data_IF_445073667040
#
_entry.id   IF_445073667040
#
_cell.length_a   1.000
_cell.length_b   1.000
_cell.length_c   1.000
_cell.angle_alpha   90.00
_cell.angle_beta   90.00
_cell.angle_gamma   90.00
#
_symmetry.space_group_name_H-M   'P 1'
#
loop_
_entity.id
_entity.type
_entity.pdbx_description
1 polymer ?
#
# COMPACT_ATOMS: atom_id res chain seq x y z
N UNK A 1 -61.18 50.68 -10.26
CA UNK A 1 -60.25 51.74 -11.40
C UNK A 1 -59.25 51.41 -11.72
N UNK A 2 -58.58 51.41 -13.23
CA UNK A 2 -57.62 51.10 -13.39
C UNK A 2 -56.73 51.21 -13.24
N UNK A 3 -55.57 50.15 -13.04
CA UNK A 3 -54.08 50.30 -14.10
C UNK A 3 -52.60 50.62 -13.17
N UNK A 4 -51.77 49.93 -12.92
CA UNK A 4 -50.66 49.70 -14.08
C UNK A 4 -49.53 48.74 -13.16
N UNK A 5 -48.86 47.32 -13.72
CA UNK A 5 -47.62 47.17 -13.63
C UNK A 5 -46.39 47.93 -13.47
N UNK A 6 -45.33 48.17 -13.20
CA UNK A 6 -43.90 47.63 -13.19
C UNK A 6 -43.28 46.88 -13.14
N UNK A 7 -42.47 46.12 -14.13
CA UNK A 7 -41.83 45.12 -14.39
C UNK A 7 -40.37 45.99 -13.43
N UNK A 8 -39.76 44.96 -12.51
CA UNK A 8 -37.86 45.07 -12.95
C UNK A 8 -37.74 43.56 -13.26
N UNK A 9 -37.29 43.56 -14.45
CA UNK A 9 -36.43 42.16 -14.94
C UNK A 9 -34.99 42.73 -14.30
N UNK A 10 -35.02 42.03 -13.42
CA UNK A 10 -33.34 41.83 -13.47
C UNK A 10 -32.97 40.64 -14.42
N UNK A 11 -31.79 41.18 -14.80
CA UNK A 11 -31.17 40.70 -16.03
C UNK A 11 -29.98 39.86 -15.16
N UNK A 12 -29.98 38.56 -15.07
CA UNK A 12 -29.37 37.71 -14.36
C UNK A 12 -28.44 37.22 -15.88
N UNK A 13 -27.05 37.83 -15.89
CA UNK A 13 -26.03 37.95 -16.63
C UNK A 13 -25.56 36.83 -16.56
N UNK A 14 -25.59 35.73 -17.02
CA UNK A 14 -25.18 34.23 -16.59
C UNK A 14 -23.58 34.50 -17.45
N UNK A 15 -22.10 34.99 -16.98
CA UNK A 15 -21.14 34.88 -16.80
C UNK A 15 -21.23 33.60 -16.95
N UNK A 16 -20.93 32.47 -17.78
CA UNK A 16 -20.47 31.61 -18.46
C UNK A 16 -18.93 32.29 -18.56
N UNK A 17 -18.04 31.88 -17.32
CA UNK A 17 -16.64 31.78 -17.47
C UNK A 17 -16.33 30.23 -17.84
N UNK A 18 -16.09 30.22 -18.87
CA UNK A 18 -15.60 28.75 -19.49
C UNK A 18 -14.46 28.31 -18.46
N UNK A 19 -14.25 27.44 -17.43
CA UNK A 19 -13.55 27.06 -16.63
C UNK A 19 -12.72 25.96 -18.56
N UNK A 20 -12.00 26.69 -18.81
CA UNK A 20 -11.18 26.33 -20.29
C UNK A 20 -10.00 25.10 -18.67
N UNK A 21 -10.96 23.85 -18.95
CA UNK A 21 -10.38 23.08 -18.54
C UNK A 21 -8.79 22.78 -19.08
N UNK A 22 -7.75 22.59 -18.55
CA UNK A 22 -6.21 22.45 -18.57
C UNK A 22 -6.39 21.42 -19.51
N UNK A 23 -6.30 21.32 -20.75
CA UNK A 23 -6.58 20.33 -21.78
C UNK A 23 -4.62 19.62 -21.53
N UNK A 24 -5.07 17.77 -21.46
CA UNK A 24 -4.08 17.20 -21.18
C UNK A 24 -3.33 16.99 -22.00
N UNK A 25 -1.87 17.57 -22.04
CA UNK A 25 -0.65 17.47 -23.09
C UNK A 25 -0.21 16.43 -22.89
N UNK A 26 -0.18 14.99 -24.01
CA UNK A 26 0.76 14.02 -23.66
C UNK A 26 1.52 13.82 -25.08
N UNK A 27 2.16 12.72 -24.88
CA UNK A 27 3.62 12.87 -25.91
C UNK A 27 3.34 11.69 -26.60
N UNK A 28 3.60 11.72 -28.22
CA UNK A 28 3.85 10.36 -29.23
C UNK A 28 5.06 9.93 -28.49
N UNK A 29 4.91 8.44 -27.92
CA UNK A 29 6.03 7.42 -27.53
C UNK A 29 6.85 6.56 -28.55
N UNK A 30 5.89 5.96 -29.69
CA UNK A 30 6.52 5.43 -30.30
C UNK A 30 7.12 6.32 -31.66
N UNK A 31 8.08 5.38 -31.80
CA UNK A 31 9.37 5.69 -32.69
C UNK A 31 8.67 5.94 -34.28
N UNK A 32 7.66 4.90 -34.86
CA UNK A 32 6.94 5.16 -36.01
C UNK A 32 6.11 6.49 -36.10
N UNK A 33 5.70 6.79 -34.88
CA UNK A 33 4.43 8.80 -34.75
C UNK A 33 3.05 7.34 -34.19
N UNK A 34 2.40 8.37 -34.51
CA UNK A 34 1.15 7.83 -34.56
C UNK A 34 0.16 8.42 -35.05
N UNK A 35 -0.59 7.29 -35.36
CA UNK A 35 -1.93 7.35 -36.60
C UNK A 35 -2.97 7.82 -35.99
N UNK A 36 -3.38 8.79 -36.48
CA UNK A 36 -5.41 9.68 -36.33
C UNK A 36 -5.96 9.45 -37.25
N UNK A 37 -6.96 8.71 -36.89
CA UNK A 37 -8.37 8.29 -37.51
C UNK A 37 -9.26 8.71 -37.50
N UNK A 38 -10.08 8.98 -38.35
CA UNK A 38 -11.38 9.77 -38.36
C UNK A 38 -12.38 9.00 -37.92
N UNK A 39 -12.55 7.71 -37.33
CA UNK A 39 -13.63 7.10 -36.66
C UNK A 39 -12.28 6.15 -35.68
N UNK A 40 -12.73 5.84 -34.33
CA UNK A 40 -12.05 4.97 -33.55
C UNK A 40 -11.86 3.67 -33.67
N UNK A 41 -11.50 3.27 -35.11
CA UNK A 41 -11.57 2.06 -35.61
C UNK A 41 -10.13 1.61 -36.54
N UNK A 42 -9.37 0.82 -36.69
CA UNK A 42 -7.94 0.97 -37.38
C UNK A 42 -8.57 1.01 -38.76
N UNK A 43 -10.24 0.42 -39.17
CA UNK A 43 -9.75 0.33 -40.84
C UNK A 43 -10.59 1.71 -41.09
N UNK A 44 -10.34 2.89 -39.99
CA UNK A 44 -11.20 3.96 -40.70
C UNK A 44 -10.05 4.77 -41.54
N UNK A 45 -10.39 6.14 -42.29
CA UNK A 45 -9.39 6.42 -43.27
C UNK A 45 -8.26 7.02 -42.19
N UNK A 46 -7.27 7.31 -41.90
CA UNK A 46 -6.12 7.94 -41.42
C UNK A 46 -6.12 9.27 -42.02
N UNK A 47 -6.47 10.28 -41.02
CA UNK A 47 -6.51 11.79 -41.16
C UNK A 47 -5.18 12.12 -41.43
N UNK A 48 -4.13 11.74 -40.85
CA UNK A 48 -2.53 12.73 -40.75
C UNK A 48 -2.24 11.28 -39.63
N UNK A 49 -0.56 11.55 -39.23
CA UNK A 49 0.76 11.17 -38.22
C UNK A 49 1.24 11.86 -37.91
N UNK A 50 1.32 11.48 -36.17
CA UNK A 50 1.54 12.74 -35.81
C UNK A 50 2.83 12.28 -35.40
N UNK A 51 4.16 12.77 -35.34
CA UNK A 51 5.64 12.44 -35.27
C UNK A 51 5.95 11.85 -33.99
N UNK A 52 6.90 11.39 -34.08
CA UNK A 52 7.60 10.86 -32.61
C UNK A 52 7.92 12.24 -31.88
N UNK A 53 7.40 11.88 -30.31
CA UNK A 53 7.68 13.34 -29.27
C UNK A 53 6.97 14.54 -29.31
N UNK A 54 6.42 14.31 -30.29
CA UNK A 54 5.06 15.42 -30.54
C UNK A 54 4.11 15.49 -29.79
N UNK A 55 3.96 16.54 -28.72
CA UNK A 55 2.49 16.67 -27.98
C UNK A 55 1.23 16.53 -28.60
N UNK A 56 0.36 16.14 -28.26
CA UNK A 56 -1.34 15.84 -28.56
C UNK A 56 -1.84 16.66 -27.49
N UNK A 57 -3.18 17.14 -27.97
CA UNK A 57 -3.82 17.64 -26.56
C UNK A 57 -4.66 16.19 -26.57
N UNK A 58 -4.97 15.77 -25.48
CA UNK A 58 -6.53 15.08 -24.73
C UNK A 58 -7.43 15.91 -25.38
N UNK A 59 -8.82 15.86 -26.09
CA UNK A 59 -9.72 16.15 -26.04
C UNK A 59 -11.33 15.09 -25.59
N UNK A 60 -10.90 14.44 -25.97
CA UNK A 60 -11.80 13.29 -25.14
C UNK A 60 -11.50 11.71 -24.66
N UNK A 61 -11.44 10.97 -23.53
CA UNK A 61 -11.08 10.43 -22.93
C UNK A 61 -12.25 9.26 -23.25
N UNK A 62 -11.93 7.70 -23.36
CA UNK A 62 -13.00 6.75 -23.80
C UNK A 62 -12.65 5.74 -22.65
N UNK A 63 -14.03 4.82 -22.28
CA UNK A 63 -13.74 3.74 -21.66
C UNK A 63 -12.88 2.75 -22.40
N UNK A 64 -12.79 2.46 -23.77
CA UNK A 64 -12.42 2.04 -25.09
C UNK A 64 -11.14 2.47 -24.92
N UNK A 65 -9.56 2.07 -25.29
CA UNK A 65 -8.61 2.24 -26.02
C UNK A 65 -8.47 3.29 -26.56
N UNK A 66 -9.75 4.14 -27.18
CA UNK A 66 -9.32 5.26 -28.04
C UNK A 66 -9.73 6.33 -27.39
N UNK A 67 -8.82 7.42 -28.07
CA UNK A 67 -8.48 8.91 -27.27
C UNK A 67 -8.82 9.67 -28.57
N UNK A 68 -9.84 10.81 -28.43
CA UNK A 68 -9.85 12.02 -29.16
C UNK A 68 -9.02 12.97 -28.93
N UNK A 69 -7.92 13.48 -29.99
CA UNK A 69 -7.01 13.67 -29.75
C UNK A 69 -6.40 15.20 -30.83
N UNK A 70 -6.25 15.98 -30.30
CA UNK A 70 -5.92 17.36 -31.35
C UNK A 70 -4.42 17.24 -31.52
N UNK A 71 -4.29 17.31 -32.39
CA UNK A 71 -2.60 18.03 -32.94
C UNK A 71 -2.92 18.86 -34.00
N UNK A 72 -2.09 20.04 -34.23
CA UNK A 72 -2.01 20.91 -35.20
C UNK A 72 -3.18 21.62 -35.55
N UNK A 73 -4.34 21.63 -34.79
CA UNK A 73 -5.44 21.97 -35.46
C UNK A 73 -6.61 21.01 -36.07
N UNK A 74 -6.12 19.84 -36.22
CA UNK A 74 -6.90 18.88 -36.45
C UNK A 74 -7.00 17.70 -35.47
N UNK A 75 -8.65 17.23 -35.58
CA UNK A 75 -9.23 16.45 -34.38
C UNK A 75 -8.97 14.97 -35.21
N UNK A 76 -9.10 14.32 -34.47
CA UNK A 76 -9.48 12.64 -34.67
C UNK A 76 -9.14 11.87 -33.29
N UNK A 77 -9.66 10.01 -33.85
CA UNK A 77 -9.65 9.38 -32.88
C UNK A 77 -7.94 8.65 -32.95
N UNK A 78 -7.17 8.14 -31.86
CA UNK A 78 -6.22 7.74 -31.89
C UNK A 78 -5.82 6.88 -30.84
N UNK A 79 -5.04 5.82 -30.88
CA UNK A 79 -4.99 4.04 -29.76
C UNK A 79 -4.37 4.73 -29.04
N UNK A 80 -4.37 5.09 -27.84
CA UNK A 80 -4.03 5.44 -26.40
C UNK A 80 -2.62 4.92 -26.12
N UNK A 81 -2.48 3.34 -26.26
CA UNK A 81 -0.86 2.80 -25.50
C UNK A 81 0.65 3.62 -26.32
N UNK A 82 0.52 4.34 -27.43
CA UNK A 82 1.53 5.32 -27.83
C UNK A 82 1.32 6.36 -27.32
N UNK A 83 0.54 6.89 -26.91
CA UNK A 83 0.46 8.09 -25.96
C UNK A 83 1.39 8.17 -24.53
N UNK A 84 2.28 9.01 -24.10
CA UNK A 84 2.65 9.10 -23.18
C UNK A 84 2.69 10.37 -22.48
N UNK A 85 2.39 10.18 -21.12
CA UNK A 85 2.82 11.64 -20.16
C UNK A 85 3.91 11.75 -19.56
N UNK A 86 4.93 11.06 -20.21
CA UNK A 86 6.73 11.07 -20.34
C UNK A 86 7.11 11.81 -21.21
N UNK A 87 7.81 12.93 -21.58
CA UNK A 87 8.43 13.44 -22.81
C UNK A 87 9.82 12.57 -23.07
N UNK A 88 9.65 12.00 -23.82
CA UNK A 88 11.31 11.38 -24.62
C UNK A 88 11.58 12.26 -24.80
N UNK A 89 13.22 12.13 -24.55
CA UNK A 89 14.36 12.71 -23.89
C UNK A 89 14.57 13.63 -22.50
N UNK A 90 13.18 13.50 -21.82
CA UNK A 90 13.29 13.94 -20.54
C UNK A 90 14.63 12.86 -19.39
N UNK A 91 14.82 14.00 -18.42
CA UNK A 91 15.95 13.15 -17.47
C UNK A 91 14.79 12.86 -16.45
N UNK A 92 15.03 11.40 -16.09
CA UNK A 92 14.94 11.01 -14.87
C UNK A 92 15.88 10.60 -13.46
N UNK A 93 15.52 10.02 -12.54
CA UNK A 93 16.11 9.24 -11.67
C UNK A 93 15.69 7.92 -10.83
N UNK A 94 16.49 7.20 -10.78
CA UNK A 94 16.08 6.17 -10.06
C UNK A 94 15.85 6.06 -8.90
N UNK A 95 14.70 5.81 -8.81
CA UNK A 95 13.97 5.53 -7.46
C UNK A 95 13.52 3.98 -6.94
N UNK A 96 14.71 3.17 -6.86
CA UNK A 96 14.67 2.12 -6.05
C UNK A 96 15.99 1.95 -5.10
N UNK A 97 15.56 1.39 -4.01
CA UNK A 97 17.25 1.56 -3.17
C UNK A 97 17.96 0.04 -3.20
N UNK A 98 17.38 -1.00 -4.32
CA UNK A 98 17.89 -2.12 -5.05
C UNK A 98 18.66 -1.97 -6.13
N UNK A 99 18.99 -0.58 -6.50
CA UNK A 99 19.22 -0.32 -8.13
C UNK A 99 18.20 -0.75 -9.28
N UNK A 100 18.37 -0.42 -9.95
CA UNK A 100 17.77 -0.65 -11.15
C UNK A 100 18.46 -1.10 -12.04
N UNK A 101 17.97 -2.60 -12.50
CA UNK A 101 18.84 -3.55 -13.40
C UNK A 101 18.18 -2.63 -15.10
N UNK A 102 19.00 -2.78 -15.88
CA UNK A 102 19.20 -2.05 -17.34
C UNK A 102 19.45 -3.89 -17.93
N UNK A 103 18.53 -3.96 -19.22
CA UNK A 103 18.23 -4.92 -19.83
C UNK A 103 18.82 -4.56 -21.00
N UNK A 104 18.89 -5.51 -22.18
CA UNK A 104 19.14 -5.71 -23.67
C UNK A 104 17.83 -5.57 -24.01
N UNK A 105 17.02 -6.45 -23.75
CA UNK A 105 15.60 -5.78 -24.37
C UNK A 105 14.73 -5.86 -23.06
N UNK A 106 13.26 -5.29 -23.33
CA UNK A 106 12.07 -4.98 -22.83
C UNK A 106 11.54 -6.17 -22.18
N UNK A 107 12.59 -7.05 -21.20
CA UNK A 107 12.15 -8.07 -20.33
C UNK A 107 13.28 -8.59 -19.58
N UNK A 108 12.56 -8.98 -17.66
CA UNK A 108 12.90 -9.16 -17.14
C UNK A 108 13.82 -10.35 -17.23
N UNK A 109 13.88 -11.22 -17.97
CA UNK A 109 14.17 -12.55 -18.19
C UNK A 109 15.36 -12.04 -19.57
N UNK A 110 15.52 -11.23 -19.55
CA UNK A 110 16.53 -10.82 -20.97
C UNK A 110 18.02 -10.54 -20.22
N UNK A 111 18.75 -10.16 -20.63
CA UNK A 111 20.32 -10.43 -20.27
C UNK A 111 20.59 -9.03 -19.85
N UNK A 112 20.83 -8.84 -18.54
CA UNK A 112 21.30 -7.70 -17.40
C UNK A 112 22.59 -7.32 -17.47
N UNK A 113 22.10 -6.13 -18.25
CA UNK A 113 23.90 -5.02 -18.69
C UNK A 113 24.22 -4.80 -17.45
N UNK A 114 23.37 -4.16 -16.51
CA UNK A 114 24.09 -3.71 -15.44
C UNK A 114 23.33 -3.19 -14.61
N UNK A 115 23.52 -3.27 -13.18
CA UNK A 115 22.51 -2.46 -12.00
C UNK A 115 23.16 -0.66 -11.96
N UNK A 116 22.09 -0.13 -11.63
CA UNK A 116 22.48 1.36 -11.72
C UNK A 116 21.59 1.56 -10.15
N UNK A 117 22.33 2.48 -9.90
CA UNK A 117 22.34 2.83 -8.30
C UNK A 117 21.11 3.87 -8.44
N UNK A 118 20.80 4.08 -7.12
CA UNK A 118 19.63 5.28 -6.41
C UNK A 118 20.01 6.56 -6.74
N UNK A 119 19.29 7.44 -7.08
CA UNK A 119 18.80 8.68 -7.62
C UNK A 119 20.02 8.99 -8.85
N UNK A 120 21.05 7.85 -9.54
CA UNK A 120 21.10 8.02 -10.79
C UNK A 120 20.48 8.75 -11.87
N UNK A 121 20.84 9.98 -12.53
CA UNK A 121 20.05 10.26 -13.42
C UNK A 121 20.09 9.63 -14.82
N UNK A 122 18.90 9.67 -15.81
CA UNK A 122 18.75 9.02 -16.77
C UNK A 122 18.47 9.57 -17.74
N UNK A 123 18.20 9.57 -18.64
CA UNK A 123 18.08 10.35 -20.01
C UNK A 123 16.94 9.31 -20.59
N UNK A 124 15.72 9.62 -20.75
CA UNK A 124 14.76 8.43 -21.47
C UNK A 124 14.81 8.49 -22.71
N UNK A 125 15.25 7.77 -23.81
CA UNK A 125 14.78 8.19 -25.02
C UNK A 125 14.24 7.65 -25.82
N UNK A 126 12.88 7.10 -24.88
CA UNK A 126 11.66 6.05 -25.46
C UNK A 126 10.57 5.10 -24.38
N UNK A 127 9.59 5.05 -24.16
CA UNK A 127 9.02 4.39 -23.62
C UNK A 127 8.60 3.16 -24.50
N UNK A 128 8.51 1.68 -24.21
CA UNK A 128 8.37 1.02 -24.90
C UNK A 128 6.80 0.37 -23.73
N UNK A 129 5.79 0.62 -24.63
CA UNK A 129 4.64 0.47 -23.70
C UNK A 129 3.84 -1.04 -23.34
N UNK A 130 4.38 -1.88 -24.35
CA UNK A 130 3.62 -3.50 -24.90
C UNK A 130 2.68 -3.23 -24.87
N UNK A 131 1.80 -5.10 -24.58
CA UNK A 131 0.49 -4.81 -24.91
C UNK A 131 -0.22 -5.53 -23.73
N UNK A 132 0.45 -5.50 -22.88
CA UNK A 132 -0.29 -5.89 -21.29
C UNK A 132 -0.32 -5.12 -19.88
N UNK A 133 -1.38 -3.69 -19.77
CA UNK A 133 -1.89 -3.13 -19.23
C UNK A 133 -1.88 -3.47 -17.64
N UNK A 134 -1.40 -4.55 -17.08
CA UNK A 134 -1.58 -5.05 -15.96
C UNK A 134 -0.36 -4.86 -15.27
N UNK A 135 0.78 -5.22 -15.74
CA UNK A 135 1.90 -5.25 -15.15
C UNK A 135 2.12 -3.54 -14.20
N UNK A 136 1.84 -2.78 -15.19
CA UNK A 136 1.99 -1.60 -14.87
C UNK A 136 3.85 -1.32 -15.95
N UNK A 137 4.44 -2.47 -15.96
CA UNK A 137 5.95 -2.55 -16.36
C UNK A 137 6.16 -2.29 -17.48
N UNK A 138 5.69 -0.82 -17.82
CA UNK A 138 6.33 -0.01 -19.09
C UNK A 138 7.75 -0.19 -19.39
N UNK A 139 8.62 -0.58 -20.03
CA UNK A 139 9.71 -0.09 -20.40
C UNK A 139 10.07 0.80 -20.49
N UNK A 140 10.94 1.78 -20.05
CA UNK A 140 11.62 2.99 -20.94
C UNK A 140 13.46 2.28 -21.51
N UNK A 141 13.46 2.75 -22.64
CA UNK A 141 14.91 2.87 -23.18
C UNK A 141 15.16 4.06 -22.74
N UNK A 142 16.63 3.82 -21.82
CA UNK A 142 17.51 4.86 -21.36
C UNK A 142 18.90 4.83 -21.29
N UNK A 143 19.77 5.91 -21.52
CA UNK A 143 20.85 6.57 -21.82
C UNK A 143 21.39 7.00 -19.95
N UNK A 144 22.37 6.13 -19.86
CA UNK A 144 23.46 6.93 -18.75
C UNK A 144 24.91 7.48 -19.56
N UNK A 145 25.59 7.79 -18.69
CA UNK A 145 26.86 8.23 -18.69
C UNK A 145 27.84 7.05 -20.04
N UNK A 146 27.54 5.98 -19.24
CA UNK A 146 28.50 4.71 -19.98
C UNK A 146 27.23 3.79 -20.36
N UNK A 147 25.98 3.53 -20.33
CA UNK A 147 25.17 2.99 -20.28
C UNK A 147 23.96 2.85 -21.64
N UNK A 148 23.17 2.44 -21.99
CA UNK A 148 21.92 1.87 -22.95
C UNK A 148 21.36 0.81 -22.13
N UNK A 149 20.14 0.95 -22.23
CA UNK A 149 19.22 -0.36 -22.52
C UNK A 149 17.90 0.09 -22.32
N UNK A 150 16.91 -1.16 -21.68
CA UNK A 150 15.82 -1.29 -21.08
C UNK A 150 15.74 -1.00 -19.51
N UNK A 151 14.70 -0.10 -18.94
CA UNK A 151 14.77 -0.24 -17.29
C UNK A 151 13.24 -0.59 -17.60
N UNK A 152 12.89 -0.64 -16.06
CA UNK A 152 11.58 -0.39 -15.50
C UNK A 152 10.74 0.94 -15.41
N UNK A 153 10.21 1.49 -15.72
CA UNK A 153 9.55 2.85 -15.68
C UNK A 153 9.12 3.21 -14.32
N UNK A 154 8.53 2.31 -13.56
CA UNK A 154 8.23 2.44 -11.39
C UNK A 154 9.50 2.62 -11.24
N UNK A 155 10.65 2.39 -11.39
CA UNK A 155 11.85 2.75 -10.60
C UNK A 155 12.16 4.17 -11.19
N UNK A 156 11.90 4.99 -11.83
CA UNK A 156 11.94 6.19 -12.40
C UNK A 156 11.12 7.07 -11.72
N UNK A 157 11.68 8.66 -11.16
CA UNK A 157 10.80 9.40 -10.85
C UNK A 157 11.65 10.91 -11.02
N UNK A 158 10.44 12.00 -11.55
CA UNK A 158 10.69 13.15 -12.27
C UNK A 158 12.02 13.63 -11.07
N UNK A 159 12.11 13.68 -9.76
CA UNK A 159 12.95 14.13 -9.04
C UNK A 159 13.94 13.00 -8.09
N UNK A 160 14.80 13.16 -7.73
CA UNK A 160 15.68 12.07 -6.64
C UNK A 160 14.64 12.13 -5.43
N UNK A 161 13.80 10.81 -5.25
CA UNK A 161 13.04 10.68 -3.68
C UNK A 161 14.61 10.25 -3.01
N UNK A 162 13.93 10.70 -1.60
CA UNK A 162 14.89 10.37 -0.63
C UNK A 162 14.23 9.46 0.66
N UNK A 163 14.88 7.86 0.69
CA UNK A 163 13.79 7.31 2.05
C UNK A 163 15.04 7.17 3.09
N UNK A 164 13.75 7.74 4.00
CA UNK A 164 14.27 7.42 5.83
C UNK A 164 13.81 6.24 6.57
N UNK A 165 14.83 5.83 7.50
CA UNK A 165 14.24 5.92 8.19
C UNK A 165 14.89 5.93 9.74
N UNK A 166 13.96 5.52 10.65
CA UNK A 166 13.99 5.88 12.18
C UNK A 166 14.12 4.62 13.31
N UNK A 167 15.21 4.63 13.80
CA UNK A 167 15.41 3.90 14.72
C UNK A 167 14.41 3.52 15.95
N UNK A 168 13.93 2.22 15.85
CA UNK A 168 13.04 1.88 16.63
C UNK A 168 13.26 0.61 18.19
N UNK A 169 14.78 0.40 18.18
CA UNK A 169 15.27 -0.13 18.93
C UNK A 169 15.61 0.41 20.25
N UNK A 170 15.32 -0.03 21.55
CA UNK A 170 15.89 1.05 22.65
C UNK A 170 17.03 0.78 22.86
N UNK A 171 18.12 0.45 22.74
CA UNK A 171 19.69 -0.02 22.69
C UNK A 171 20.11 0.44 21.82
N UNK A 172 19.36 1.49 21.23
CA UNK A 172 19.80 2.12 19.80
C UNK A 172 20.56 0.87 18.77
N UNK A 173 20.86 1.54 17.77
CA UNK A 173 21.85 0.38 16.25
C UNK A 173 23.30 0.96 16.11
N UNK A 174 24.30 0.26 16.29
CA UNK A 174 25.19 0.21 15.44
C UNK A 174 25.79 0.25 14.01
N UNK A 175 26.45 1.62 14.06
CA UNK A 175 26.58 2.46 12.77
C UNK A 175 28.11 1.25 12.77
N UNK A 176 27.77 0.43 11.47
CA UNK A 176 29.41 -0.44 11.31
C UNK A 176 30.01 0.02 9.65
N UNK A 177 31.46 -0.17 9.87
CA UNK A 177 31.81 0.14 8.61
C UNK A 177 32.06 -0.59 7.23
N UNK A 178 30.96 -1.73 7.55
CA UNK A 178 30.69 -2.48 6.30
C UNK A 178 29.38 -3.29 7.21
N UNK A 179 28.57 -3.78 6.06
CA UNK A 179 27.83 -4.82 6.65
C UNK A 179 28.22 -5.91 7.47
N UNK A 180 27.82 -6.57 8.26
CA UNK A 180 27.77 -7.44 8.77
C UNK A 180 28.06 -7.58 10.69
N UNK A 181 27.84 -8.69 11.74
CA UNK A 181 27.82 -8.50 12.82
C UNK A 181 29.61 -8.28 13.21
N UNK A 182 30.31 -8.81 11.98
CA UNK A 182 32.17 -8.55 12.66
C UNK A 182 32.51 -7.21 12.14
N UNK A 183 31.66 -6.43 11.66
CA UNK A 183 32.22 -5.18 11.11
C UNK A 183 32.26 -4.27 12.34
N UNK A 184 33.88 -3.60 12.28
CA UNK A 184 34.04 -2.24 13.54
C UNK A 184 32.98 -1.58 13.37
N UNK A 185 32.08 -1.38 14.66
CA UNK A 185 31.34 -0.64 15.35
C UNK A 185 31.83 0.37 15.55
N UNK A 186 31.95 1.91 14.43
CA UNK A 186 32.05 3.08 14.39
C UNK A 186 31.25 4.27 15.40
N UNK A 187 30.05 3.92 15.89
CA UNK A 187 29.20 4.62 17.11
C UNK A 187 27.92 3.82 17.06
N UNK A 188 27.18 4.41 17.90
CA UNK A 188 26.18 4.15 17.98
C UNK A 188 24.65 5.03 17.60
N UNK A 189 23.10 4.88 17.28
CA UNK A 189 22.31 5.63 16.80
C UNK A 189 21.38 5.53 17.91
N UNK A 190 21.20 6.91 17.99
CA UNK A 190 19.83 6.47 19.74
C UNK A 190 18.92 5.91 18.54
N UNK A 191 17.82 5.51 19.61
CA UNK A 191 16.84 5.15 19.59
C UNK A 191 16.13 7.14 19.27
N UNK A 192 14.99 6.95 18.16
CA UNK A 192 14.13 7.84 17.58
C UNK A 192 14.95 8.71 16.70
N UNK A 193 16.43 8.44 16.49
CA UNK A 193 17.19 8.93 15.49
C UNK A 193 15.99 9.02 14.14
N UNK A 194 15.92 9.96 13.35
CA UNK A 194 15.88 10.05 11.43
C UNK A 194 16.59 10.07 11.10
N UNK A 195 17.27 9.07 9.49
CA UNK A 195 18.00 9.34 8.95
C UNK A 195 17.56 9.16 7.67
N UNK A 196 18.67 9.38 6.80
CA UNK A 196 18.58 9.12 5.17
C UNK A 196 19.51 7.78 4.83
N UNK A 197 18.48 7.11 4.53
CA UNK A 197 18.96 5.60 3.27
C UNK A 197 19.81 5.99 2.28
N UNK A 198 21.06 5.77 1.84
CA UNK A 198 21.86 6.16 0.80
C UNK A 198 22.37 4.81 0.38
N UNK A 199 21.96 3.75 0.55
CA UNK A 199 22.22 2.81 0.00
C UNK A 199 21.54 1.26 0.53
N UNK A 200 20.84 0.21 0.19
CA UNK A 200 20.81 -1.47 0.64
C UNK A 200 21.93 -2.39 0.19
N UNK A 201 22.52 -3.29 1.15
CA UNK A 201 22.73 -4.78 0.86
C UNK A 201 21.89 -5.12 -0.13
N UNK A 202 22.37 -6.26 -1.32
CA UNK A 202 21.76 -7.22 -1.34
C UNK A 202 21.27 -8.54 -0.95
N UNK A 203 21.89 -8.54 0.03
CA UNK A 203 21.29 -9.66 0.99
C UNK A 203 20.68 -9.04 2.44
N UNK A 204 19.77 -10.23 2.51
CA UNK A 204 18.77 -10.06 3.82
C UNK A 204 19.36 -11.19 4.25
N UNK A 205 19.50 -10.50 6.15
CA UNK A 205 20.40 -11.52 7.19
C UNK A 205 19.33 -11.33 8.35
N UNK A 206 19.30 -12.53 8.86
CA UNK A 206 18.62 -12.57 10.33
C UNK A 206 19.15 -12.25 11.35
N UNK A 207 19.29 -11.47 11.97
CA UNK A 207 19.73 -11.11 13.35
C UNK A 207 19.22 -10.46 14.54
N UNK A 208 19.09 -11.74 15.53
CA UNK A 208 18.59 -11.73 16.58
C UNK A 208 17.26 -12.00 16.31
N UNK A 209 16.58 -13.01 15.50
CA UNK A 209 15.24 -13.62 15.50
C UNK A 209 14.64 -12.13 14.17
N UNK A 210 15.20 -11.06 13.99
CA UNK A 210 14.62 -10.15 12.80
C UNK A 210 15.35 -10.20 11.58
N UNK A 211 14.75 -10.25 10.56
CA UNK A 211 15.02 -10.59 9.11
C UNK A 211 14.91 -8.97 9.29
N UNK A 212 16.11 -8.96 7.81
CA UNK A 212 16.25 -6.79 8.03
C UNK A 212 17.71 -6.86 6.44
N UNK A 213 18.10 -6.08 5.99
CA UNK A 213 19.07 -5.60 4.95
C UNK A 213 19.68 -4.76 5.82
N UNK A 214 21.40 -4.63 5.31
CA UNK A 214 21.96 -3.24 5.78
C UNK A 214 21.64 -2.01 4.60
N UNK A 215 21.55 -1.18 5.28
CA UNK A 215 21.27 0.42 4.98
C UNK A 215 22.47 1.44 5.15
N UNK A 216 23.57 1.65 4.27
CA UNK A 216 24.00 2.71 4.19
C UNK A 216 23.52 4.42 4.79
N UNK A 217 24.09 4.47 5.60
CA UNK A 217 23.64 6.02 6.07
C UNK A 217 24.82 6.82 6.32
N UNK A 218 24.46 8.36 6.56
CA UNK A 218 25.54 8.85 7.27
C UNK A 218 24.80 9.74 9.16
N UNK A 219 26.26 9.47 9.45
CA UNK A 219 25.46 10.37 10.66
C UNK A 219 26.73 11.19 11.13
N UNK A 220 26.37 12.63 11.62
CA UNK A 220 27.42 13.53 11.73
C UNK A 220 29.14 13.30 11.26
N UNK A 221 28.58 13.19 9.60
CA UNK A 221 29.84 13.14 9.07
C UNK A 221 30.50 11.37 8.92
N UNK A 222 29.88 10.64 9.64
CA UNK A 222 30.19 9.28 9.57
C UNK A 222 29.67 8.89 8.58
N UNK A 223 30.04 8.00 7.44
CA UNK A 223 28.98 7.25 6.58
C UNK A 223 29.45 5.62 7.28
N UNK A 224 28.23 5.06 7.38
CA UNK A 224 28.66 3.98 7.22
C UNK A 224 26.89 2.60 7.62
N UNK A 225 27.28 1.62 7.95
CA UNK A 225 25.89 0.72 7.91
C UNK A 225 25.04 0.45 9.33
N UNK A 226 23.95 0.13 9.13
CA UNK A 226 23.24 -0.06 10.09
C UNK A 226 22.46 -1.00 9.88
N UNK A 227 21.27 -1.86 10.67
CA UNK A 227 20.84 -2.94 10.38
C UNK A 227 19.13 -2.63 10.44
N UNK A 228 18.37 -3.00 9.41
CA UNK A 228 17.20 -2.22 9.43
C UNK A 228 16.12 -3.37 9.52
N UNK A 229 16.41 -4.27 10.12
CA UNK A 229 15.43 -4.91 10.88
C UNK A 229 15.33 -3.82 12.62
N UNK A 230 16.08 -3.44 12.75
CA UNK A 230 15.69 -2.41 14.07
C UNK A 230 15.26 -1.15 13.85
N UNK A 231 14.84 -0.60 12.87
CA UNK A 231 14.31 0.66 11.84
C UNK A 231 13.04 0.13 11.16
N UNK A 232 12.17 1.38 11.50
CA UNK A 232 10.75 1.59 10.40
C UNK A 232 11.33 2.94 8.89
N UNK A 233 11.16 2.63 7.94
CA UNK A 233 11.34 3.18 7.24
C UNK A 233 10.16 3.74 6.22
N UNK A 234 10.50 4.95 5.40
CA UNK A 234 9.57 6.00 5.38
C UNK A 234 9.56 6.82 3.98
N UNK A 235 9.60 7.33 2.89
CA UNK A 235 9.15 8.25 1.83
C UNK A 235 8.92 9.55 2.65
N UNK A 236 8.09 9.51 3.57
CA UNK A 236 7.95 10.55 4.32
C UNK A 236 7.83 10.83 5.17
N UNK A 237 9.03 11.86 5.65
CA UNK A 237 9.78 12.11 7.04
C UNK A 237 8.87 12.46 8.32
N UNK A 238 8.09 13.37 7.44
CA UNK A 238 7.03 13.65 8.63
C UNK A 238 6.41 12.51 9.28
N UNK A 239 5.77 11.63 8.70
CA UNK A 239 5.32 10.37 9.06
C UNK A 239 6.67 9.70 10.06
N UNK A 240 8.08 10.07 10.00
CA UNK A 240 8.20 8.84 10.82
C UNK A 240 8.88 10.13 12.34
N UNK A 241 8.78 11.11 12.10
CA UNK A 241 8.62 12.23 12.84
C UNK A 241 7.65 12.46 14.04
N UNK A 242 6.14 12.12 13.47
CA UNK A 242 4.87 11.77 14.40
C UNK A 242 4.69 10.74 14.61
N UNK A 243 5.53 9.65 14.50
CA UNK A 243 5.68 8.12 14.77
C UNK A 243 5.93 7.76 16.04
N UNK A 244 5.72 8.47 17.17
CA UNK A 244 5.45 8.65 18.47
C UNK A 244 3.94 7.87 18.70
N UNK A 245 3.38 7.28 17.76
CA UNK A 245 1.60 7.04 17.92
C UNK A 245 2.13 5.32 18.24
N UNK A 246 3.28 4.40 18.12
CA UNK A 246 2.64 2.83 18.58
C UNK A 246 2.94 2.92 19.98
N UNK A 247 2.71 3.60 20.93
CA UNK A 247 2.92 4.11 22.12
C UNK A 247 1.97 4.69 22.74
N UNK A 248 0.93 5.41 22.32
CA UNK A 248 0.50 7.06 22.82
C UNK A 248 -0.74 6.39 22.96
N UNK A 249 -1.81 6.74 23.96
CA UNK A 249 -3.02 6.30 24.18
C UNK A 249 -3.64 6.23 22.78
N UNK A 250 -3.32 7.58 22.33
CA UNK A 250 -4.23 7.83 20.61
C UNK A 250 -4.39 6.44 19.93
N UNK A 251 -3.07 5.65 19.39
CA UNK A 251 -3.15 4.99 18.86
C UNK A 251 -4.44 3.91 19.19
N UNK A 252 -4.28 3.15 20.86
CA UNK A 252 -5.07 2.76 21.41
C UNK A 252 -6.20 3.12 21.30
N UNK A 253 -6.91 4.58 21.27
CA UNK A 253 -8.01 5.05 21.17
C UNK A 253 -8.62 4.71 19.35
N UNK A 254 -7.99 5.00 18.39
CA UNK A 254 -8.20 4.52 17.45
C UNK A 254 -7.88 3.05 16.95
N UNK A 255 -7.69 2.00 17.33
CA UNK A 255 -7.45 0.86 17.09
C UNK A 255 -8.93 0.06 16.50
N UNK A 256 -9.83 0.17 17.66
CA UNK A 256 -11.46 -0.11 16.94
C UNK A 256 -12.28 1.21 16.57
N UNK A 257 -11.61 2.53 16.08
CA UNK A 257 -12.55 3.66 15.61
C UNK A 257 -13.87 3.21 14.56
N UNK A 258 -13.78 2.48 14.07
CA UNK A 258 -14.73 2.01 12.86
C UNK A 258 -14.05 0.86 12.07
N UNK A 259 -15.33 0.11 11.76
CA UNK A 259 -14.97 -0.29 10.42
C UNK A 259 -14.67 0.11 9.17
N UNK A 260 -13.47 -0.47 8.41
CA UNK A 260 -13.24 0.19 7.64
C UNK A 260 -13.67 -0.54 5.80
N UNK A 261 -14.25 0.18 5.01
CA UNK A 261 -14.35 0.01 4.06
C UNK A 261 -13.09 -0.52 3.01
N UNK A 262 -13.24 -1.62 2.56
CA UNK A 262 -12.19 -2.11 1.38
C UNK A 262 -12.67 -1.35 -0.08
N UNK A 263 -11.37 -0.69 -0.19
CA UNK A 263 -11.53 0.40 -1.84
C UNK A 263 -11.39 -0.65 -2.96
N UNK A 264 -12.43 -0.11 -3.47
CA UNK A 264 -12.35 -0.64 -4.95
C UNK A 264 -10.98 -0.82 -5.86
N UNK A 265 -10.95 -1.94 -6.33
CA UNK A 265 -9.37 -2.39 -6.92
C UNK A 265 -9.59 -2.54 -8.55
N UNK A 266 -8.66 -2.12 -9.34
CA UNK A 266 -8.53 -2.63 -10.71
C UNK A 266 -8.25 -3.94 -11.10
N UNK A 267 -8.90 -5.20 -11.77
CA UNK A 267 -8.47 -6.15 -11.28
C UNK A 267 -8.98 -6.93 -12.80
N UNK A 268 -8.91 -7.78 -13.65
CA UNK A 268 -9.16 -8.37 -14.75
C UNK A 268 -8.60 -9.73 -14.47
N UNK A 269 -9.76 -10.95 -14.99
CA UNK A 269 -9.08 -12.16 -14.25
C UNK A 269 -8.54 -13.20 -15.76
N UNK A 270 -8.05 -11.93 -16.28
CA UNK A 270 -7.09 -12.81 -17.46
C UNK A 270 -5.72 -12.70 -16.80
N UNK A 271 -5.78 -11.57 -15.56
CA UNK A 271 -5.04 -11.33 -14.86
C UNK A 271 -3.89 -12.69 -13.81
N UNK A 272 -4.60 -13.31 -14.27
CA UNK A 272 -4.63 -14.64 -13.25
C UNK A 272 -3.31 -15.55 -13.70
N UNK A 273 -3.07 -15.66 -14.88
CA UNK A 273 -2.38 -16.96 -16.15
C UNK A 273 -1.14 -17.12 -15.40
N UNK A 274 -0.77 -16.14 -15.25
CA UNK A 274 0.86 -16.14 -14.67
C UNK A 274 0.70 -16.57 -12.99
N UNK A 275 0.09 -16.81 -12.42
CA UNK A 275 -0.21 -16.62 -10.97
C UNK A 275 -1.01 -18.29 -10.37
N UNK A 276 -0.30 -18.56 -9.13
CA UNK A 276 -1.31 -19.49 -8.23
C UNK A 276 -2.70 -18.80 -8.05
N UNK A 277 -3.55 -19.24 -8.06
CA UNK A 277 -4.68 -18.48 -7.15
C UNK A 277 -5.55 -19.77 -7.17
N UNK A 278 -5.88 -19.25 -5.70
CA UNK A 278 -7.33 -20.29 -4.95
C UNK A 278 -8.56 -19.34 -5.07
N UNK A 279 -9.52 -19.94 -5.45
CA UNK A 279 -10.78 -19.09 -5.25
C UNK A 279 -12.01 -19.88 -4.71
N UNK A 280 -12.45 -18.92 -3.92
CA UNK A 280 -13.99 -19.19 -3.31
C UNK A 280 -14.91 -18.60 -3.18
N UNK A 281 -16.16 -18.70 -3.22
CA UNK A 281 -17.47 -18.73 -2.96
C UNK A 281 -17.93 -17.89 -1.81
N UNK A 282 -18.14 -16.40 -1.62
CA UNK A 282 -19.44 -16.42 -0.36
C UNK A 282 -20.46 -15.36 -0.90
N UNK A 283 -21.75 -15.51 0.00
CA UNK A 283 -22.36 -14.25 -0.48
C UNK A 283 -22.41 -14.12 -2.32
N UNK A 284 -22.64 -12.41 -2.42
CA UNK A 284 -22.50 -11.95 -3.77
C UNK A 284 -21.28 -11.94 -4.41
N UNK A 285 -19.87 -12.29 -3.32
CA UNK A 285 -18.61 -12.20 -3.58
C UNK A 285 -17.76 -13.45 -4.24
N UNK A 286 -16.81 -13.35 -4.91
CA UNK A 286 -15.88 -14.21 -5.66
C UNK A 286 -14.67 -13.68 -5.12
N UNK A 287 -13.96 -14.70 -4.27
CA UNK A 287 -12.75 -14.11 -3.44
C UNK A 287 -11.53 -15.32 -4.20
N UNK A 288 -10.62 -14.06 -4.04
CA UNK A 288 -9.18 -14.69 -5.12
C UNK A 288 -8.21 -14.71 -3.79
N UNK A 289 -7.43 -15.71 -3.87
CA UNK A 289 -6.66 -15.62 -3.02
C UNK A 289 -5.58 -16.11 -4.10
N UNK A 290 -4.78 -14.85 -4.26
CA UNK A 290 -3.46 -14.73 -5.12
C UNK A 290 -2.21 -14.76 -4.64
N UNK A 291 -1.30 -15.69 -5.01
CA UNK A 291 0.08 -15.86 -4.48
C UNK A 291 0.81 -15.58 -6.02
N UNK A 292 1.40 -14.36 -6.29
CA UNK A 292 2.29 -13.77 -6.88
C UNK A 292 3.62 -14.69 -7.75
N UNK A 293 4.15 -15.35 -6.38
CA UNK A 293 5.20 -16.24 -6.40
C UNK A 293 6.86 -15.05 -6.32
N UNK A 294 7.86 -15.75 -5.56
CA UNK A 294 8.50 -15.23 -5.26
C UNK A 294 8.92 -14.01 -5.68
N UNK A 295 8.46 -12.46 -4.75
CA UNK A 295 8.31 -11.23 -4.91
C UNK A 295 9.84 -11.23 -5.23
N UNK A 296 10.89 -10.37 -6.37
CA UNK A 296 12.09 -10.11 -6.44
C UNK A 296 12.31 -9.50 -4.44
N UNK A 297 13.84 -9.33 -4.14
CA UNK A 297 13.48 -8.90 -2.99
C UNK A 297 13.87 -7.39 -3.10
N UNK A 298 13.09 -6.89 -3.37
CA UNK A 298 12.86 -5.21 -3.86
C UNK A 298 12.00 -4.76 -2.52
N UNK A 299 12.63 -3.45 -2.05
CA UNK A 299 11.31 -2.85 -1.11
C UNK A 299 10.55 -2.11 -1.50
N UNK A 300 10.56 -2.31 -2.71
CA UNK A 300 9.47 -1.33 -3.23
C UNK A 300 8.53 -2.24 -4.26
N UNK A 301 7.30 -2.57 -3.62
CA UNK A 301 6.08 -2.94 -4.02
C UNK A 301 5.69 -3.98 -4.47
N UNK A 302 6.42 -4.95 -4.63
CA UNK A 302 6.40 -6.18 -5.46
C UNK A 302 5.35 -7.05 -4.47
N UNK A 303 4.07 -7.03 -4.44
CA UNK A 303 3.04 -8.03 -3.61
C UNK A 303 3.86 -9.33 -3.44
N UNK A 304 3.49 -10.32 -2.50
CA UNK A 304 4.02 -11.60 -2.49
C UNK A 304 2.82 -12.52 -2.70
N UNK A 305 1.74 -11.53 -2.21
CA UNK A 305 0.17 -12.40 -1.95
C UNK A 305 -0.83 -11.57 -1.73
N UNK A 306 -2.24 -11.38 -1.83
CA UNK A 306 -3.09 -10.92 -2.10
C UNK A 306 -4.45 -11.24 -1.39
N UNK A 307 -5.48 -10.80 -1.12
CA UNK A 307 -7.05 -11.07 -1.02
C UNK A 307 -7.89 -10.07 -2.33
N UNK A 308 -8.81 -10.80 -3.11
CA UNK A 308 -9.24 -10.15 -4.25
C UNK A 308 -10.79 -10.52 -3.69
N UNK A 309 -11.99 -9.57 -3.38
CA UNK A 309 -13.03 -9.86 -3.63
C UNK A 309 -13.96 -9.22 -4.73
N UNK A 310 -14.25 -10.12 -5.56
CA UNK A 310 -15.14 -9.45 -7.08
C UNK A 310 -16.37 -9.76 -6.48
N UNK A 311 -17.28 -9.04 -6.58
CA UNK A 311 -19.12 -8.58 -6.44
C UNK A 311 -19.24 -9.22 -8.07
N UNK A 312 -20.40 -9.99 -7.78
CA UNK A 312 -20.59 -11.34 -9.54
C UNK A 312 -21.69 -10.38 -9.68
N UNK A 313 -22.14 -9.42 -8.68
CA UNK A 313 -23.36 -8.50 -9.07
C UNK A 313 -23.10 -7.19 -10.11
N UNK A 314 -22.17 -6.32 -9.72
CA UNK A 314 -21.57 -5.44 -10.25
C UNK A 314 -20.23 -5.36 -10.67
N UNK A 315 -20.03 -6.52 -10.78
CA UNK A 315 -18.36 -6.55 -11.06
C UNK A 315 -17.21 -5.74 -10.78
N UNK A 316 -17.52 -5.27 -9.77
CA UNK A 316 -16.11 -4.48 -9.04
C UNK A 316 -15.55 -5.33 -8.16
N UNK A 317 -13.86 -5.11 -8.21
CA UNK A 317 -13.44 -5.60 -7.01
C UNK A 317 -12.64 -5.08 -6.21
N UNK A 318 -12.41 -5.40 -4.85
CA UNK A 318 -12.11 -4.68 -4.26
C UNK A 318 -10.77 -5.43 -3.23
N UNK A 319 -9.73 -4.78 -2.71
CA UNK A 319 -8.95 -5.03 -1.95
C UNK A 319 -7.77 -4.11 -1.34
N UNK A 320 -7.15 -4.61 -0.34
CA UNK A 320 -6.60 -3.38 0.26
C UNK A 320 -5.28 -3.32 -0.58
N UNK A 321 -5.24 -2.08 -0.79
CA UNK A 321 -3.71 -1.68 -1.35
C UNK A 321 -3.01 -1.20 -0.45
N UNK A 322 -1.26 -1.39 -0.88
CA UNK A 322 -0.52 -1.24 0.24
C UNK A 322 0.08 -2.43 1.21
N UNK A 323 -0.10 -3.30 1.30
CA UNK A 323 -0.03 -4.03 2.30
C UNK A 323 1.20 -5.45 0.93
N UNK A 324 2.63 -5.60 1.49
CA UNK A 324 3.25 -6.43 0.65
C UNK A 324 2.93 -7.75 0.88
N UNK A 325 2.22 -8.58 1.54
CA UNK A 325 1.88 -9.86 1.65
C UNK A 325 0.44 -9.80 2.63
N UNK A 326 -0.65 -10.79 2.13
CA UNK A 326 -1.66 -11.09 2.77
C UNK A 326 -2.11 -12.52 3.11
N UNK A 327 -2.25 -13.03 3.75
CA UNK A 327 -2.48 -14.22 3.78
C UNK A 327 -3.89 -14.98 4.31
N UNK A 328 -4.62 -15.73 3.45
CA UNK A 328 -5.83 -16.20 3.88
C UNK A 328 -5.23 -17.14 5.19
N UNK A 329 -6.30 -16.94 6.44
CA UNK A 329 -6.21 -18.19 7.52
C UNK A 329 -7.61 -19.00 7.22
N UNK A 330 -8.46 -18.19 7.19
CA UNK A 330 -9.82 -18.83 7.70
C UNK A 330 -10.79 -18.13 6.46
N UNK A 331 -11.78 -18.96 6.14
CA UNK A 331 -13.11 -18.52 5.63
C UNK A 331 -14.10 -18.88 6.39
N UNK A 332 -15.45 -17.97 6.91
CA UNK A 332 -16.55 -18.25 7.89
C UNK A 332 -16.22 -18.51 8.93
N UNK A 333 -14.99 -18.04 9.45
CA UNK A 333 -14.48 -18.05 10.56
C UNK A 333 -14.06 -16.70 10.98
N UNK A 334 -14.61 -16.14 12.64
CA UNK A 334 -15.60 -16.74 13.70
C UNK A 334 -17.16 -16.88 13.01
N UNK A 335 -17.34 -15.88 12.08
CA UNK A 335 -18.71 -16.20 11.65
C UNK A 335 -18.88 -16.47 10.13
N UNK A 336 -20.27 -17.22 9.44
CA UNK A 336 -20.53 -17.14 8.50
C UNK A 336 -20.02 -15.82 7.22
N UNK A 337 -18.87 -15.90 6.28
CA UNK A 337 -19.40 -14.77 5.11
C UNK A 337 -18.39 -13.73 6.05
N UNK A 338 -17.94 -14.58 6.71
CA UNK A 338 -16.25 -13.42 7.00
C UNK A 338 -15.30 -14.36 6.20
N UNK A 339 -13.90 -13.11 6.12
CA UNK A 339 -12.72 -14.00 5.86
C UNK A 339 -11.64 -13.64 7.13
N UNK A 340 -10.66 -14.43 7.16
CA UNK A 340 -9.59 -13.50 8.16
C UNK A 340 -8.38 -13.79 7.89
N UNK A 341 -7.81 -13.08 7.94
CA UNK A 341 -6.43 -12.97 7.42
C UNK A 341 -5.42 -12.78 8.41
N UNK A 342 -3.87 -12.65 8.05
CA UNK A 342 -2.64 -12.54 8.42
C UNK A 342 -2.37 -11.43 7.29
N UNK A 343 -1.45 -10.02 7.49
CA UNK A 343 -0.79 -9.21 6.82
C UNK A 343 0.50 -8.98 6.82
N UNK A 344 1.49 -8.68 5.94
CA UNK A 344 2.61 -8.19 6.13
C UNK A 344 2.48 -6.78 5.50
N UNK A 345 2.61 -5.74 6.03
CA UNK A 345 2.77 -4.66 5.31
C UNK A 345 3.87 -3.88 4.78
N UNK A 346 4.97 -4.23 4.84
CA UNK A 346 6.23 -4.31 4.17
C UNK A 346 7.53 -5.03 4.54
N UNK A 347 8.07 -5.51 2.92
CA UNK A 347 9.31 -6.47 3.02
C UNK A 347 10.57 -5.98 3.79
N UNK A 348 11.01 -4.71 3.82
CA UNK A 348 12.35 -4.26 4.09
C UNK A 348 12.00 -3.62 5.03
N UNK A 349 10.91 -3.07 5.57
CA UNK A 349 10.93 -2.30 6.92
C UNK A 349 10.60 -3.28 8.31
N UNK A 350 10.50 -2.66 9.49
CA UNK A 350 10.35 -3.29 10.50
C UNK A 350 8.61 -4.35 10.12
N UNK A 351 8.86 -5.78 10.34
CA UNK A 351 7.56 -6.18 10.51
C UNK A 351 5.91 -5.95 11.31
N UNK A 352 5.53 -4.45 10.47
CA UNK A 352 4.36 -4.30 10.66
C UNK A 352 3.03 -5.09 10.09
N UNK A 353 3.30 -6.15 10.98
CA UNK A 353 2.24 -7.21 10.55
C UNK A 353 1.18 -7.39 11.68
N UNK A 354 -0.06 -7.76 10.72
CA UNK A 354 -1.15 -8.02 11.92
C UNK A 354 -2.38 -8.94 11.39
N UNK A 355 -3.73 -8.76 11.76
CA UNK A 355 -4.51 -9.75 11.44
C UNK A 355 -5.64 -8.86 10.86
N UNK A 356 -6.52 -8.93 10.19
CA UNK A 356 -7.53 -8.49 9.82
C UNK A 356 -9.00 -9.55 9.60
N UNK A 357 -9.97 -8.96 9.83
CA UNK A 357 -11.59 -9.82 9.99
C UNK A 357 -12.09 -9.08 9.02
N UNK A 358 -12.55 -9.67 7.57
CA UNK A 358 -13.08 -9.58 6.75
C UNK A 358 -14.64 -9.95 6.96
N UNK A 359 -15.63 -8.53 6.65
CA UNK A 359 -16.98 -8.59 6.60
C UNK A 359 -17.65 -8.94 5.34
N UNK A 360 -18.32 -10.02 4.87
CA UNK A 360 -19.26 -10.10 3.05
C UNK A 360 -20.44 -9.26 3.32
N UNK A 361 -20.46 -8.15 2.95
CA UNK A 361 -21.71 -7.68 2.99
C UNK A 361 -22.64 -8.08 1.92
N UNK A 362 -23.74 -7.19 1.37
CA UNK A 362 -24.25 -7.48 0.26
C UNK A 362 -23.53 -7.12 -1.45
N UNK A 363 -23.29 -5.53 -1.28
CA UNK A 363 -22.50 -5.05 -2.37
C UNK A 363 -20.92 -5.02 -2.08
N UNK A 364 -20.92 -4.26 -0.68
CA UNK A 364 -19.21 -3.89 -0.54
C UNK A 364 -18.74 -4.98 0.68
N UNK A 365 -17.32 -4.95 1.19
CA UNK A 365 -16.71 -5.65 2.13
C UNK A 365 -16.05 -4.54 2.99
N UNK A 366 -16.29 -5.26 3.95
CA UNK A 366 -15.65 -3.74 5.24
C UNK A 366 -14.80 -5.00 5.95
N UNK A 367 -13.91 -4.59 7.09
CA UNK A 367 -12.61 -4.80 7.75
C UNK A 367 -12.65 -4.07 9.25
N UNK A 368 -12.03 -4.90 10.08
CA UNK A 368 -11.53 -4.64 11.36
C UNK A 368 -10.19 -5.42 11.73
N UNK A 369 -9.56 -4.56 12.51
CA UNK A 369 -8.22 -5.33 13.08
C UNK A 369 -8.36 -6.07 13.88
N UNK A 370 -8.18 -7.21 13.50
CA UNK A 370 -8.73 -8.70 14.88
C UNK A 370 -7.77 -10.06 14.92
N UNK A 371 -7.46 -10.24 16.06
CA UNK A 371 -6.66 -11.20 16.49
C UNK A 371 -7.31 -11.79 17.16
N UNK A 372 -7.47 -13.14 16.74
CA UNK A 372 -8.22 -14.28 17.41
C UNK A 372 -8.08 -15.06 18.61
N UNK A 373 -6.66 -14.82 18.72
CA UNK A 373 -6.09 -15.59 20.13
C UNK A 373 -6.06 -14.79 21.24
N UNK A 374 -6.56 -14.77 22.37
CA UNK A 374 -6.43 -14.40 23.53
C UNK A 374 -5.07 -13.79 23.82
N UNK A 375 -4.53 -13.12 24.33
CA UNK A 375 -3.21 -12.36 24.51
C UNK A 375 -2.97 -12.19 25.71
N UNK A 376 -2.33 -12.01 26.54
CA UNK A 376 -1.59 -11.31 27.65
C UNK A 376 -0.80 -9.89 27.24
N UNK A 377 -1.07 -8.90 28.34
CA UNK A 377 -0.54 -7.83 28.11
C UNK A 377 0.91 -8.59 28.66
N UNK A 378 1.75 -7.73 27.52
CA UNK A 378 3.38 -7.67 27.35
C UNK A 378 3.92 -6.65 26.86
N UNK A 379 4.83 -6.42 27.36
CA UNK A 379 6.43 -5.23 26.83
C UNK A 379 7.33 -5.91 26.26
N UNK A 380 7.18 -5.36 24.86
CA UNK A 380 8.32 -6.39 23.84
C UNK A 380 9.62 -5.47 23.81
N UNK A 381 10.76 -6.04 24.17
CA UNK A 381 11.59 -5.22 23.73
C UNK A 381 12.99 -5.80 23.53
N UNK A 382 13.56 -5.20 22.68
CA UNK A 382 15.11 -6.03 22.20
C UNK A 382 14.99 -5.44 20.71
N UNK A 383 14.60 -6.12 19.38
CA UNK A 383 15.61 -5.41 18.02
C UNK A 383 14.41 -4.67 17.90
N UNK A 384 12.97 -4.98 18.02
CA UNK A 384 12.04 -3.98 17.63
C UNK A 384 11.06 -3.55 19.15
N UNK A 385 11.15 -2.37 19.78
CA UNK A 385 10.15 -2.51 20.82
C UNK A 385 8.72 -2.31 20.06
N UNK A 386 7.51 -3.04 21.41
CA UNK A 386 6.56 -2.56 21.00
C UNK A 386 5.01 -3.09 21.89
N UNK A 387 3.98 -3.33 21.91
CA UNK A 387 3.56 -3.48 22.85
C UNK A 387 2.56 -5.05 22.47
N UNK A 388 2.59 -6.21 23.51
CA UNK A 388 1.05 -6.85 22.93
C UNK A 388 -0.19 -6.39 24.21
N UNK A 389 -1.43 -5.98 23.19
CA UNK A 389 -2.37 -6.23 24.15
C UNK A 389 -2.57 -6.94 25.27
N UNK A 390 -3.20 -6.90 26.29
CA UNK A 390 -4.40 -8.25 27.20
C UNK A 390 -5.71 -8.30 26.04
N UNK A 391 -6.18 -9.26 25.68
CA UNK A 391 -6.79 -9.77 25.07
C UNK A 391 -7.80 -10.78 25.37
N UNK A 392 -9.25 -10.59 25.77
CA UNK A 392 -10.21 -12.09 25.58
C UNK A 392 -11.56 -11.16 24.55
N UNK A 393 -11.50 -11.74 23.39
CA UNK A 393 -12.80 -12.21 22.84
C UNK A 393 -13.75 -13.33 23.33
N UNK A 394 -15.06 -12.83 22.95
CA UNK A 394 -16.25 -14.12 23.19
C UNK A 394 -16.66 -13.17 21.95
N UNK A 395 -17.66 -14.79 22.14
CA UNK A 395 -18.63 -14.59 20.44
C UNK A 395 -20.05 -14.85 20.58
N UNK A 396 -21.04 -14.12 20.30
CA UNK A 396 -21.99 -14.58 20.62
C UNK A 396 -22.86 -14.89 18.83
N UNK A 397 -22.99 -15.98 18.58
CA UNK A 397 -23.27 -16.46 17.36
C UNK A 397 -24.82 -16.46 17.30
N UNK A 398 -25.60 -16.15 17.93
CA UNK A 398 -26.58 -15.86 17.67
C UNK A 398 -27.40 -14.50 17.35
N UNK A 399 -26.69 -13.52 17.89
CA UNK A 399 -27.11 -12.04 17.29
C UNK A 399 -25.81 -11.48 16.42
N UNK A 400 -24.75 -12.63 16.25
CA UNK A 400 -23.85 -12.32 15.23
C UNK A 400 -22.55 -11.09 15.90
N UNK A 401 -22.49 -10.64 16.94
CA UNK A 401 -21.55 -9.94 18.20
C UNK A 401 -20.30 -10.40 18.56
N UNK A 402 -19.43 -9.65 18.13
CA UNK A 402 -17.91 -10.02 19.11
C UNK A 402 -17.97 -8.95 20.45
N UNK A 403 -17.46 -9.31 21.79
CA UNK A 403 -17.16 -8.98 22.27
C UNK A 403 -16.36 -8.90 22.42
N UNK A 404 -15.05 -7.69 22.81
CA UNK A 404 -13.73 -7.80 22.78
C UNK A 404 -13.25 -6.54 24.36
N UNK A 405 -12.25 -7.52 24.79
CA UNK A 405 -12.15 -6.96 26.23
C UNK A 405 -10.36 -6.87 26.04
N UNK A 406 -10.06 -5.44 25.93
CA UNK A 406 -8.41 -4.94 25.23
C UNK A 406 -8.13 -4.19 26.86
N UNK A 407 -6.79 -4.39 27.19
CA UNK A 407 -6.05 -3.61 27.84
C UNK A 407 -4.60 -3.37 27.58
N UNK A 408 -4.48 -2.04 27.26
CA UNK A 408 -3.08 -1.53 27.25
C UNK A 408 -2.34 -1.55 27.93
N UNK A 409 -0.82 -2.24 27.69
CA UNK A 409 -0.07 -2.20 29.02
C UNK A 409 1.07 -0.88 28.92
N UNK A 410 1.31 -0.48 30.78
CA UNK A 410 1.85 0.46 30.89
C UNK A 410 3.58 -0.44 30.70
N UNK A 411 3.78 0.40 30.05
CA UNK A 411 5.33 -0.26 29.64
C UNK A 411 6.39 0.85 29.66
N UNK A 412 7.52 0.23 30.79
CA UNK A 412 8.38 0.85 31.33
C UNK A 412 9.72 1.02 30.79
N UNK A 413 10.83 1.41 30.97
CA UNK A 413 12.03 1.23 29.83
C UNK A 413 12.56 -0.09 31.14
N UNK A 414 13.31 -1.35 30.29
CA UNK A 414 13.58 -2.34 31.76
C UNK A 414 14.94 -2.24 31.78
N UNK A 415 14.89 -2.26 33.15
CA UNK A 415 16.89 -1.47 33.36
C UNK A 415 17.62 -3.04 32.91
N UNK A 416 17.45 -4.17 32.49
CA UNK A 416 17.75 -5.04 31.75
C UNK A 416 17.66 -5.27 30.35
N UNK A 417 18.67 -4.51 29.18
CA UNK A 417 18.45 -4.20 28.15
C UNK A 417 18.54 -5.55 27.53
N UNK A 418 18.65 -6.80 27.90
CA UNK A 418 18.41 -7.72 27.53
C UNK A 418 17.17 -9.10 27.48
N UNK A 419 16.26 -8.58 28.27
CA UNK A 419 15.06 -8.95 28.72
C UNK A 419 14.05 -8.50 27.20
N UNK A 420 13.69 -9.57 26.36
CA UNK A 420 12.56 -9.44 25.50
C UNK A 420 11.12 -9.16 25.42
N UNK A 421 11.19 -9.79 26.57
CA UNK A 421 9.11 -9.70 26.99
C UNK A 421 9.23 -9.56 28.80
N UNK A 422 8.85 -8.40 28.47
CA UNK A 422 8.27 -7.81 30.72
C UNK A 422 6.95 -7.78 30.60
N UNK A 423 6.47 -8.54 31.40
CA UNK A 423 5.23 -7.71 31.80
C UNK A 423 4.82 -6.58 32.47
N UNK A 424 4.30 -5.88 32.11
CA UNK A 424 3.77 -4.35 32.27
C UNK A 424 3.87 -4.01 33.86
N UNK A 425 4.03 -3.07 34.17
CA UNK A 425 4.26 -2.72 35.38
C UNK A 425 2.54 -1.88 36.12
N UNK A 426 1.74 -2.01 34.82
CA UNK A 426 0.32 -1.82 35.20
C UNK A 426 -0.50 -1.92 33.91
N UNK A 427 -1.43 -1.74 33.99
CA UNK A 427 -2.29 -1.10 32.71
C UNK A 427 -2.91 0.64 32.70
N UNK A 428 -2.27 0.94 31.49
CA UNK A 428 -2.96 2.31 30.95
C UNK A 428 -4.55 2.85 30.61
N UNK A 429 -5.10 1.52 30.02
CA UNK A 429 -6.26 1.83 29.31
C UNK A 429 -7.45 0.77 29.41
N UNK A 430 -8.18 0.71 29.58
CA UNK A 430 -9.04 -0.50 29.18
C UNK A 430 -10.14 -0.23 27.85
N UNK A 431 -10.58 -1.17 27.01
CA UNK A 431 -11.32 -0.93 26.22
C UNK A 431 -12.38 -2.24 25.91
N UNK A 432 -13.19 -2.06 26.28
CA UNK A 432 -14.74 -3.08 25.99
C UNK A 432 -15.29 -2.44 24.29
N UNK A 433 -15.15 -3.06 23.90
CA UNK A 433 -15.53 -3.15 22.41
C UNK A 433 -16.65 -4.14 21.61
N UNK A 434 -17.89 -3.77 21.41
CA UNK A 434 -18.76 -4.57 20.47
C UNK A 434 -19.19 -4.39 19.24
N UNK A 435 -18.49 -5.03 18.48
CA UNK A 435 -19.03 -4.90 17.25
C UNK A 435 -19.97 -6.10 16.73
N UNK A 436 -21.09 -5.57 15.97
CA UNK A 436 -21.90 -5.98 15.79
C UNK A 436 -22.18 -5.98 14.23
N UNK A 437 -22.77 -6.89 13.82
CA UNK A 437 -22.70 -6.58 11.84
C UNK A 437 -24.19 -7.66 11.61
N UNK A 438 -24.86 -7.02 10.86
CA UNK A 438 -25.63 -7.22 9.78
C UNK A 438 -25.11 -7.97 8.43
N UNK A 439 -26.11 -7.44 7.50
CA UNK A 439 -25.96 -7.62 5.98
C UNK A 439 -25.77 -6.49 5.42
N UNK A 440 -25.86 -4.98 5.71
CA UNK A 440 -25.40 -3.69 5.40
C UNK A 440 -24.57 -2.93 6.43
N UNK A 441 -24.44 -3.34 7.52
CA UNK A 441 -23.77 -2.60 8.42
C UNK A 441 -22.59 -3.01 9.46
N UNK A 442 -21.83 -2.62 9.81
CA UNK A 442 -21.21 -2.80 11.11
C UNK A 442 -20.91 -1.80 12.24
N UNK A 443 -21.99 -1.90 13.38
CA UNK A 443 -21.56 -1.27 14.17
C UNK A 443 -20.35 -1.43 15.51
N UNK A 444 -19.83 -0.44 16.26
CA UNK A 444 -18.76 -0.65 16.88
C UNK A 444 -19.36 0.24 18.08
N UNK A 445 -19.59 -0.03 19.10
CA UNK A 445 -19.77 0.42 20.55
C UNK A 445 -18.58 0.14 21.36
N UNK A 446 -18.20 1.10 21.93
CA UNK A 446 -16.88 1.61 22.29
C UNK A 446 -16.86 1.95 24.11
N UNK A 447 -16.31 1.16 25.31
CA UNK A 447 -15.92 1.68 26.45
C UNK A 447 -15.06 1.61 26.75
N UNK A 448 -14.50 2.91 26.99
CA UNK A 448 -13.20 3.12 27.65
C UNK A 448 -12.73 3.49 29.35
N UNK A 449 -11.79 2.95 29.71
CA UNK A 449 -11.59 2.83 31.28
C UNK A 449 -12.92 2.81 31.86
N UNK A 450 -13.71 2.02 31.62
CA UNK A 450 -15.06 1.32 32.37
C UNK A 450 -14.98 -0.40 32.48
N UNK A 451 -13.97 -0.59 32.17
CA UNK A 451 -13.94 -2.36 32.04
C UNK A 451 -15.37 -3.45 31.26
N UNK A 452 -16.18 -3.76 31.26
CA UNK A 452 -17.03 -4.58 31.00
C UNK A 452 -18.11 -3.75 31.77
N UNK A 453 -18.86 -3.07 31.09
CA UNK A 453 -20.00 -2.40 31.97
C UNK A 453 -21.31 -3.50 32.29
N UNK A 454 -21.84 -2.83 33.31
CA UNK A 454 -22.59 -3.72 33.91
C UNK A 454 -23.50 -4.23 33.38
N UNK A 455 -24.11 -3.39 32.46
CA UNK A 455 -25.64 -3.91 31.25
C UNK A 455 -24.77 -5.06 30.41
N UNK A 456 -23.61 -5.47 30.00
CA UNK A 456 -23.31 -6.43 29.34
C UNK A 456 -22.64 -7.37 30.03
N UNK A 457 -22.69 -7.81 31.38
CA UNK A 457 -21.76 -8.88 32.24
C UNK A 457 -22.68 -10.20 31.72
N UNK A 458 -24.09 -10.08 31.78
CA UNK A 458 -24.51 -11.44 31.49
C UNK A 458 -24.42 -11.78 30.01
N UNK A 459 -24.40 -10.84 29.36
CA UNK A 459 -24.42 -11.30 27.32
C UNK A 459 -22.80 -11.58 27.61
N UNK A 460 -21.73 -10.88 27.97
CA UNK A 460 -20.31 -11.46 27.61
C UNK A 460 -20.54 -12.60 28.45
N UNK A 461 -20.81 -12.93 30.03
CA UNK A 461 -20.33 -14.55 30.54
C UNK A 461 -21.48 -15.47 29.40
N UNK A 462 -22.24 -14.81 28.87
CA UNK A 462 -22.65 -16.43 28.38
C UNK A 462 -22.26 -17.02 26.76
N UNK A 463 -21.67 -15.48 25.79
CA UNK A 463 -20.68 -15.45 24.95
C UNK A 463 -19.87 -16.62 25.23
N UNK A 464 -19.43 -17.12 24.01
CA UNK A 464 -18.62 -18.15 24.16
C UNK A 464 -16.97 -17.48 23.97
N UNK A 465 -16.24 -18.38 24.40
CA UNK A 465 -14.62 -17.84 23.90
C UNK A 465 -14.13 -18.73 22.53
N UNK A 466 -15.09 -19.36 22.40
CA UNK A 466 -14.36 -21.02 21.17
C UNK A 466 -14.94 -19.57 20.13
N UNK A 467 -14.17 -19.15 18.61
CA UNK A 467 -14.00 -18.86 17.70
C UNK A 467 -15.04 -19.89 16.59
N UNK A 468 -15.02 -21.26 16.84
CA UNK A 468 -15.35 -22.11 16.14
C UNK A 468 -16.74 -23.07 17.13
N UNK A 469 -17.21 -22.13 17.30
CA UNK A 469 -18.55 -22.22 17.94
C UNK A 469 -19.90 -22.42 16.98
N UNK A 470 -20.84 -23.70 16.80
CA UNK A 470 -21.96 -23.30 16.26
C UNK A 470 -22.90 -22.45 17.27
N UNK A 471 -24.18 -22.07 16.57
CA UNK A 471 -24.81 -21.35 17.43
C UNK A 471 -25.98 -21.89 18.46
N UNK A 472 -25.39 -21.85 19.75
CA UNK A 472 -26.26 -22.52 20.89
C UNK A 472 -27.84 -22.05 20.74
N UNK A 473 -28.61 -23.08 20.43
CA UNK A 473 -29.74 -23.35 20.43
C UNK A 473 -31.19 -22.77 21.78
#
# INVERSE_FOLDING_TARGET
>A
MKVRYFNYFVIILIFISTCIGKREKVYVSEFQGLYVYEEPELSSRILYRVPYKEPVEILEEREDRWKKIGYSGVEGFSYSPVLSQIRPDQYLFVDSLDGLGVYDKPSSSSNLLALIVHKTRLKVLFIDQGNNMLKKLYWAYVEGENLKGYVKIDFLSKEPRTYYYSIVSSAGVNLRSKPGLDSPVITVLPINLIGEILEKSSEKENIKGTNGYWFRTEYRGKVGWIFSGFTVTSRDKKYLEDRDYIRNEEWFMRYMDSALPVEAYSFDEKDLKDFTVDTYERGNFEIFYINYGNPREDCTVSYNSRIVFKNKLTGIAYSIQGLYAETLIHLDQPFPNTVYSSYEACNCCCPDNGNLLYFIMEDKVMFIHYKEKDSVAMCLYGSVEGIELQRENRYDFTTKTIYMNLKLPLCEVPKDPNLERVPPSGIVHNLFAIVHWDNETITIEKFYDKGIPESYYDLWDRATKNPFGTPQK
#
